data_IF_845161575995
#
_entry.id   IF_845161575995
#
_cell.length_a   1.000
_cell.length_b   1.000
_cell.length_c   1.000
_cell.angle_alpha   90.00
_cell.angle_beta   90.00
_cell.angle_gamma   90.00
#
_symmetry.space_group_name_H-M   'P 1'
#
loop_
_entity.id
_entity.type
_entity.pdbx_description
1 polymer ?
#
# COMPACT_ATOMS: atom_id res chain seq x y z
N UNK A 1 25.60 -33.93 2.14
CA UNK A 1 23.81 -33.72 1.52
C UNK A 1 23.75 -33.15 0.68
N UNK A 2 23.52 -33.17 -0.63
CA UNK A 2 23.55 -32.00 -1.48
C UNK A 2 22.12 -31.51 -1.31
N UNK A 3 22.09 -30.20 -0.62
CA UNK A 3 20.88 -29.00 -1.15
C UNK A 3 19.67 -29.60 -1.89
N UNK A 4 18.76 -29.44 -1.93
CA UNK A 4 17.94 -29.54 -2.97
C UNK A 4 17.67 -28.05 -3.52
N UNK A 5 18.11 -27.67 -2.63
CA UNK A 5 18.17 -26.22 -3.44
C UNK A 5 19.26 -25.92 -4.52
N UNK A 6 20.52 -26.98 -4.89
CA UNK A 6 21.55 -26.36 -5.66
C UNK A 6 20.98 -27.34 -6.84
N UNK A 7 19.97 -28.29 -7.02
CA UNK A 7 19.48 -28.70 -7.93
C UNK A 7 18.89 -28.00 -9.53
N UNK A 8 19.09 -27.91 -10.88
CA UNK A 8 19.09 -27.63 -11.80
C UNK A 8 17.47 -27.41 -12.21
N UNK A 9 17.04 -28.00 -11.39
CA UNK A 9 15.48 -28.54 -11.71
C UNK A 9 14.49 -26.83 -10.63
N UNK A 10 15.65 -26.67 -9.33
CA UNK A 10 14.74 -26.20 -8.19
C UNK A 10 15.00 -24.18 -9.08
N UNK A 11 16.35 -23.98 -9.64
CA UNK A 11 16.46 -22.66 -10.23
C UNK A 11 15.64 -22.71 -11.12
N UNK A 12 15.19 -23.79 -11.86
CA UNK A 12 14.11 -23.63 -13.33
C UNK A 12 12.73 -22.99 -12.47
N UNK A 13 12.41 -23.70 -11.56
CA UNK A 13 11.13 -23.55 -10.96
C UNK A 13 11.48 -22.15 -10.37
N UNK A 14 12.59 -21.92 -9.78
CA UNK A 14 12.71 -20.26 -8.93
C UNK A 14 12.21 -19.19 -10.10
N UNK A 15 12.92 -19.61 -11.06
CA UNK A 15 12.87 -18.36 -12.83
C UNK A 15 11.40 -18.22 -12.88
N UNK A 16 10.79 -19.44 -12.88
CA UNK A 16 9.35 -19.57 -13.41
C UNK A 16 8.31 -18.98 -12.62
N UNK A 17 8.17 -19.28 -11.56
CA UNK A 17 8.21 -18.50 -10.41
C UNK A 17 7.98 -16.84 -10.42
N UNK A 18 9.24 -16.94 -10.46
CA UNK A 18 9.80 -15.43 -10.75
C UNK A 18 8.91 -14.29 -11.50
N UNK A 19 9.02 -14.92 -13.20
CA UNK A 19 8.15 -14.77 -14.14
C UNK A 19 6.67 -14.76 -14.14
N UNK A 20 5.89 -15.83 -13.18
CA UNK A 20 4.71 -15.77 -13.09
C UNK A 20 4.50 -14.33 -12.24
N UNK A 21 5.71 -13.96 -11.18
CA UNK A 21 5.01 -13.29 -9.63
C UNK A 21 5.60 -11.97 -10.69
N UNK A 22 5.93 -11.47 -11.65
CA UNK A 22 6.10 -10.30 -12.86
C UNK A 22 4.75 -10.06 -13.60
N UNK A 23 4.51 -11.19 -14.44
CA UNK A 23 3.47 -11.14 -15.08
C UNK A 23 2.30 -11.00 -13.81
N UNK A 24 2.08 -11.48 -13.05
CA UNK A 24 1.08 -11.44 -11.99
C UNK A 24 0.59 -9.23 -11.62
N UNK A 25 2.18 -9.37 -11.06
CA UNK A 25 2.96 -7.37 -11.17
C UNK A 25 2.20 -6.46 -11.85
N UNK A 26 2.06 -7.04 -13.18
CA UNK A 26 1.89 -5.71 -14.20
C UNK A 26 0.30 -5.76 -14.76
N UNK A 27 -0.33 -7.05 -14.27
CA UNK A 27 -1.66 -6.96 -14.36
C UNK A 27 -2.61 -6.56 -12.87
N UNK A 28 -1.59 -6.85 -12.20
CA UNK A 28 -2.46 -6.28 -10.31
C UNK A 28 -1.89 -4.71 -10.44
N UNK A 29 -1.19 -4.19 -11.31
CA UNK A 29 -0.22 -2.90 -11.23
C UNK A 29 -1.49 -2.02 -11.33
N UNK A 30 -2.51 -2.12 -12.31
CA UNK A 30 -3.46 -1.19 -12.61
C UNK A 30 -4.90 -1.17 -12.10
N UNK A 31 -4.72 -2.15 -11.84
CA UNK A 31 -6.07 -2.80 -11.24
C UNK A 31 -6.16 -2.17 -9.31
N UNK A 32 -4.58 -2.46 -9.00
CA UNK A 32 -4.01 -2.01 -7.79
C UNK A 32 -4.21 -0.86 -7.76
N UNK A 33 -3.50 0.00 -8.74
CA UNK A 33 -3.40 1.64 -8.13
C UNK A 33 -4.67 2.05 -8.67
N UNK A 34 -5.76 1.70 -9.31
CA UNK A 34 -6.78 2.20 -9.62
C UNK A 34 -8.01 1.67 -8.04
N UNK A 35 -7.50 0.95 -7.11
CA UNK A 35 -8.17 0.56 -5.65
C UNK A 35 -7.61 1.37 -4.77
N UNK A 36 -6.00 1.48 -4.96
CA UNK A 36 -5.38 2.46 -4.15
C UNK A 36 -5.65 3.68 -4.07
N UNK A 37 -6.05 4.30 -5.46
CA UNK A 37 -6.62 5.80 -5.64
C UNK A 37 -7.72 6.26 -5.10
N UNK A 38 -8.97 5.18 -5.41
CA UNK A 38 -9.89 4.66 -4.64
C UNK A 38 -9.85 5.19 -3.11
N UNK A 39 -9.10 4.43 -2.35
CA UNK A 39 -8.91 3.89 -1.04
C UNK A 39 -8.52 5.33 -0.90
N UNK A 40 -7.43 5.98 -1.00
CA UNK A 40 -6.99 6.56 -1.12
C UNK A 40 -7.74 8.19 -0.92
N UNK A 41 -8.64 8.03 -1.63
CA UNK A 41 -9.50 9.09 -2.05
C UNK A 41 -10.31 9.02 -0.44
N UNK A 42 -11.06 8.01 -0.41
CA UNK A 42 -11.91 7.69 0.75
C UNK A 42 -10.94 7.81 2.30
N UNK A 43 -9.83 7.41 2.67
CA UNK A 43 -8.72 7.47 3.58
C UNK A 43 -8.72 9.25 3.83
N UNK A 44 -8.09 9.97 2.44
CA UNK A 44 -8.39 11.58 2.63
C UNK A 44 -9.42 12.66 2.65
N UNK A 45 -10.86 11.90 2.46
CA UNK A 45 -12.08 12.45 2.49
C UNK A 45 -12.94 12.54 4.72
N UNK A 46 -12.33 10.89 5.22
CA UNK A 46 -12.05 10.81 6.30
C UNK A 46 -11.60 11.49 7.16
N UNK A 47 -10.08 11.36 7.13
CA UNK A 47 -9.06 12.50 7.64
C UNK A 47 -9.31 13.92 7.22
N UNK A 48 -10.31 14.32 6.55
CA UNK A 48 -10.53 15.60 6.37
C UNK A 48 -11.94 16.17 7.17
N UNK A 49 -12.49 15.17 7.75
CA UNK A 49 -13.62 15.25 8.39
C UNK A 49 -13.51 14.81 9.69
N UNK A 50 -12.29 14.54 9.88
CA UNK A 50 -12.05 13.90 11.54
C UNK A 50 -11.26 15.09 12.06
N UNK A 51 -11.74 15.58 13.29
CA UNK A 51 -10.57 16.64 13.80
C UNK A 51 -9.68 16.28 14.35
N UNK A 52 -9.04 14.88 14.28
CA UNK A 52 -7.59 14.57 15.13
C UNK A 52 -6.43 14.73 14.42
N UNK A 53 -5.50 15.43 14.71
CA UNK A 53 -4.24 16.33 14.21
C UNK A 53 -3.40 14.50 13.56
N UNK A 54 -3.44 13.42 14.19
CA UNK A 54 -2.55 12.27 13.54
C UNK A 54 -3.69 11.43 13.44
N UNK A 55 -3.38 10.32 12.52
CA UNK A 55 -4.11 9.11 12.13
C UNK A 55 -3.03 8.12 11.75
N UNK A 56 -3.96 6.55 12.30
CA UNK A 56 -3.03 5.59 12.34
C UNK A 56 -3.34 4.54 11.38
N UNK A 57 -2.98 4.24 10.24
CA UNK A 57 -4.11 3.12 9.42
C UNK A 57 -4.66 2.18 9.53
N UNK A 58 -4.47 1.55 11.01
CA UNK A 58 -5.41 0.63 11.61
C UNK A 58 -6.08 0.95 11.76
N UNK A 59 -6.65 1.99 12.61
CA UNK A 59 -8.32 2.47 13.11
C UNK A 59 -8.55 2.76 11.78
N UNK A 60 -7.91 3.80 10.65
CA UNK A 60 -8.73 3.65 9.44
C UNK A 60 -9.25 2.78 8.50
N UNK A 61 -8.58 1.26 8.66
CA UNK A 61 -8.89 0.05 8.07
C UNK A 61 -9.77 -0.40 8.85
N UNK A 62 -10.07 -0.44 10.10
CA UNK A 62 -11.65 -0.53 11.07
C UNK A 62 -12.63 0.23 11.05
N UNK A 63 -12.28 2.01 10.69
CA UNK A 63 -13.32 2.88 10.27
C UNK A 63 -14.06 2.62 9.18
N UNK A 64 -13.19 2.39 8.12
CA UNK A 64 -13.46 2.23 6.88
C UNK A 64 -14.21 1.01 6.14
N UNK A 65 -13.79 0.10 7.27
CA UNK A 65 -14.23 -1.25 6.93
C UNK A 65 -13.29 -1.73 5.95
N UNK A 66 -12.22 -0.91 5.54
CA UNK A 66 -11.02 -1.53 4.25
C UNK A 66 -9.24 -2.54 5.02
N UNK A 67 -9.84 -2.78 4.05
CA UNK A 67 -8.34 -4.07 4.31
C UNK A 67 -6.83 -3.23 4.80
N UNK A 68 -6.47 -3.28 5.95
CA UNK A 68 -5.01 -2.47 6.34
C UNK A 68 -4.02 -2.58 5.30
N UNK A 69 -3.38 -3.80 4.55
CA UNK A 69 -3.01 -3.33 3.59
C UNK A 69 -2.83 -2.38 2.12
N UNK A 70 -3.93 -2.67 1.71
CA UNK A 70 -4.98 -1.23 1.20
C UNK A 70 -4.63 0.30 1.46
N UNK A 71 -5.45 0.21 2.80
CA UNK A 71 -5.20 1.60 3.85
C UNK A 71 -3.76 2.37 3.68
N UNK A 72 -2.83 1.14 3.88
CA UNK A 72 -1.17 1.33 4.00
C UNK A 72 -0.84 1.92 2.78
N UNK A 73 -1.48 1.08 1.66
CA UNK A 73 -0.47 1.99 0.44
C UNK A 73 -1.17 3.25 -0.28
N UNK A 74 -2.33 3.32 0.44
CA UNK A 74 -3.11 4.51 -0.13
C UNK A 74 -2.22 5.15 1.36
N UNK A 75 -2.13 5.57 2.70
CA UNK A 75 -0.72 6.71 3.01
C UNK A 75 0.03 6.78 1.79
N UNK A 76 0.70 5.73 1.95
CA UNK A 76 2.13 5.67 0.72
C UNK A 76 1.47 6.73 -0.47
N UNK A 77 0.68 6.23 -1.01
CA UNK A 77 0.42 7.00 -2.30
C UNK A 77 0.02 8.33 -1.93
N UNK A 78 -0.85 8.76 -1.49
CA UNK A 78 -0.78 10.39 -0.42
C UNK A 78 0.15 10.75 0.07
N UNK A 79 1.24 9.96 0.38
CA UNK A 79 2.57 10.62 0.45
C UNK A 79 3.16 11.31 -0.01
N UNK A 80 3.48 10.40 -1.68
CA UNK A 80 3.44 10.58 -2.35
C UNK A 80 3.32 11.82 -3.86
N UNK A 81 1.94 11.97 -3.26
CA UNK A 81 0.83 13.48 -3.41
C UNK A 81 0.99 14.37 -2.37
N UNK A 82 2.00 14.36 -1.99
CA UNK A 82 2.52 15.45 -0.39
C UNK A 82 0.97 15.82 -0.01
N UNK A 83 0.50 14.97 0.17
CA UNK A 83 -1.10 15.31 0.73
C UNK A 83 -1.13 14.78 2.28
N UNK A 84 -0.20 14.03 2.51
CA UNK A 84 -0.23 13.46 4.17
C UNK A 84 1.50 13.57 4.52
N UNK A 85 1.95 13.66 5.80
CA UNK A 85 3.14 13.62 5.75
C UNK A 85 3.30 12.48 7.33
N UNK A 86 3.90 11.50 7.18
CA UNK A 86 4.96 10.54 8.92
C UNK A 86 5.37 11.68 9.43
N UNK A 87 5.02 10.97 10.59
CA UNK A 87 6.10 11.87 12.30
C UNK A 87 6.21 10.69 12.96
N UNK A 88 6.41 11.23 13.64
CA UNK A 88 7.37 10.35 15.43
C UNK A 88 5.29 9.82 15.28
N UNK A 89 4.49 10.73 15.59
CA UNK A 89 3.13 10.16 16.33
C UNK A 89 2.50 9.46 15.16
N UNK A 90 2.55 9.48 14.05
CA UNK A 90 1.93 8.95 13.07
C UNK A 90 1.50 9.58 11.97
N UNK A 91 0.55 9.38 10.84
CA UNK A 91 0.40 10.10 9.73
C UNK A 91 -0.64 11.59 10.30
N UNK A 92 -0.40 12.69 9.65
CA UNK A 92 -1.19 13.55 9.49
C UNK A 92 -1.37 14.39 7.91
N UNK A 93 -2.42 15.38 7.92
CA UNK A 93 -2.28 15.86 6.56
C UNK A 93 -1.72 17.21 6.61
N UNK A 94 -1.13 17.40 5.55
CA UNK A 94 -0.18 18.57 4.84
C UNK A 94 -1.48 19.69 4.71
N UNK A 95 -1.91 20.49 5.39
CA UNK A 95 -2.19 21.91 4.99
C UNK A 95 -1.58 22.38 3.87
N UNK A 96 -2.60 22.45 2.39
CA UNK A 96 -1.56 23.45 1.80
C UNK A 96 -2.58 24.57 2.41
N UNK A 97 -1.43 25.72 2.61
CA UNK A 97 -2.08 27.02 2.43
C UNK A 97 -1.89 27.83 1.45
N UNK A 98 -3.16 28.23 1.35
CA UNK A 98 -3.79 28.61 0.01
C UNK A 98 -3.16 30.01 0.40
#
# INVERSE_FOLDING_TARGET
MKRYTDSPAFEKILAQARKQRRELAKITSEINSTNIKVTANKVRIYMRNDKKTFFVPSEISCNLNISYPVVFDSFLFLKTKNIVQLSKHGWHLVERKQ
#
